data_IF_369843345891
#
_entry.id   IF_369843345891
#
_cell.length_a   1.000
_cell.length_b   1.000
_cell.length_c   1.000
_cell.angle_alpha   90.00
_cell.angle_beta   90.00
_cell.angle_gamma   90.00
#
_symmetry.space_group_name_H-M   'P 1'
#
loop_
_entity.id
_entity.type
_entity.pdbx_description
1 polymer ?
#
# COMPACT_ATOMS: atom_id res chain seq x y z
N UNK A 1 7.12 5.29 -22.10
CA UNK A 1 5.79 4.45 -22.09
C UNK A 1 5.27 4.89 -20.89
N UNK A 2 3.73 4.58 -20.63
CA UNK A 2 2.73 4.80 -19.60
C UNK A 2 2.54 3.17 -19.17
N UNK A 3 2.21 3.38 -18.11
CA UNK A 3 1.86 1.79 -17.39
C UNK A 3 0.56 1.48 -18.18
N UNK A 4 0.11 0.62 -18.79
CA UNK A 4 -1.21 0.21 -19.26
C UNK A 4 -2.25 0.31 -18.68
N UNK A 5 -3.57 0.41 -19.23
CA UNK A 5 -4.91 0.75 -18.11
C UNK A 5 -4.91 -0.94 -17.20
N UNK A 6 -4.60 -0.85 -16.31
CA UNK A 6 -4.38 -1.91 -15.66
C UNK A 6 -6.21 -1.69 -14.87
N UNK A 7 -6.68 -3.14 -15.26
CA UNK A 7 -8.59 -3.31 -14.78
C UNK A 7 -8.27 -3.52 -13.25
N UNK A 8 -7.17 -4.14 -12.55
CA UNK A 8 -7.64 -4.57 -11.30
C UNK A 8 -7.42 -3.49 -9.96
N UNK A 9 -7.63 -3.22 -8.72
CA UNK A 9 -7.16 -2.14 -8.34
C UNK A 9 -5.37 -2.34 -8.19
N UNK A 10 -5.36 -0.76 -7.95
CA UNK A 10 -3.65 -0.96 -7.57
C UNK A 10 -2.84 -0.15 -6.51
N UNK A 11 -2.56 -0.44 -5.49
CA UNK A 11 -2.19 0.12 -4.44
C UNK A 11 -0.21 0.30 -4.50
N UNK A 12 -0.23 1.55 -4.69
CA UNK A 12 1.15 1.77 -4.20
C UNK A 12 1.89 2.13 -2.88
N UNK A 13 2.72 1.91 -2.40
CA UNK A 13 3.13 2.41 -1.05
C UNK A 13 4.54 3.17 -1.47
N UNK A 14 4.86 4.04 -0.87
CA UNK A 14 6.16 4.14 -0.74
C UNK A 14 6.36 4.75 0.46
N UNK A 15 7.73 5.10 0.28
CA UNK A 15 8.42 6.03 1.80
C UNK A 15 8.93 7.01 1.12
N UNK A 16 8.61 8.55 2.40
CA UNK A 16 9.15 9.97 1.74
C UNK A 16 10.65 9.68 1.86
N UNK A 17 11.25 8.87 2.69
CA UNK A 17 12.59 8.98 2.99
C UNK A 17 13.39 8.20 1.80
N UNK A 18 12.41 7.65 1.03
CA UNK A 18 13.17 6.58 0.20
C UNK A 18 14.46 7.05 -0.55
N UNK A 19 15.79 6.69 -0.63
CA UNK A 19 17.07 7.59 -0.93
C UNK A 19 17.09 6.75 -2.53
N UNK A 20 16.50 5.68 -2.76
CA UNK A 20 16.22 5.26 -4.19
C UNK A 20 15.49 5.55 -5.26
N UNK A 21 14.11 6.03 -4.99
CA UNK A 21 12.94 6.22 -5.62
C UNK A 21 12.31 6.89 -4.95
N UNK A 22 12.14 8.28 -5.42
CA UNK A 22 11.40 9.27 -4.21
C UNK A 22 9.19 9.10 -4.90
N UNK A 23 8.83 9.07 -3.47
CA UNK A 23 7.17 8.83 -3.11
C UNK A 23 6.82 9.47 -4.46
N UNK A 24 7.30 11.05 -5.28
CA UNK A 24 6.29 11.38 -6.38
C UNK A 24 6.55 10.78 -7.67
N UNK A 25 6.76 10.15 -7.62
CA UNK A 25 7.10 8.62 -9.11
C UNK A 25 5.62 7.69 -8.72
N UNK A 26 5.52 7.31 -7.07
CA UNK A 26 4.71 6.34 -7.23
C UNK A 26 2.86 7.24 -7.18
N UNK A 27 2.96 8.17 -6.78
CA UNK A 27 2.12 9.53 -6.66
C UNK A 27 1.86 9.32 -8.30
N UNK A 28 2.58 9.92 -9.41
CA UNK A 28 2.90 10.28 -10.70
C UNK A 28 1.96 8.82 -11.13
N UNK A 29 2.49 7.77 -10.83
CA UNK A 29 2.02 6.32 -11.71
C UNK A 29 0.62 6.15 -10.91
N UNK A 30 -0.10 6.38 -9.69
CA UNK A 30 -1.43 6.37 -9.76
C UNK A 30 -2.11 7.31 -10.49
N UNK A 31 -1.84 8.17 -11.18
CA UNK A 31 -2.71 8.94 -11.79
C UNK A 31 -2.61 8.46 -13.05
N UNK A 32 -1.90 7.78 -13.42
CA UNK A 32 -2.14 6.73 -14.72
C UNK A 32 -3.01 6.05 -14.70
N UNK A 33 -3.46 4.97 -13.69
CA UNK A 33 -4.31 4.31 -13.74
C UNK A 33 -5.92 4.36 -13.22
N UNK A 34 -6.76 4.40 -14.03
CA UNK A 34 -8.06 4.94 -13.17
C UNK A 34 -8.67 4.15 -11.47
N UNK A 35 -8.06 3.01 -11.20
CA UNK A 35 -8.34 2.30 -9.74
C UNK A 35 -6.79 2.02 -8.88
N UNK A 36 -6.18 3.02 -9.50
CA UNK A 36 -4.89 3.64 -8.71
C UNK A 36 -4.73 4.13 -7.15
N UNK A 37 -4.63 3.85 -6.55
CA UNK A 37 -4.11 4.77 -5.28
C UNK A 37 -2.52 4.57 -4.78
N UNK A 38 -2.06 5.86 -3.91
CA UNK A 38 -0.67 5.98 -3.37
C UNK A 38 -0.97 5.62 -1.93
N UNK A 39 -0.33 5.29 -0.94
CA UNK A 39 -0.31 5.40 0.11
C UNK A 39 1.61 5.55 0.59
N UNK A 40 1.33 6.18 1.27
CA UNK A 40 2.77 7.61 1.32
C UNK A 40 2.99 7.27 2.69
N UNK A 41 4.26 6.52 3.63
CA UNK A 41 5.09 6.93 4.32
C UNK A 41 5.74 7.53 4.55
N UNK A 42 5.94 8.73 6.15
CA UNK A 42 6.74 9.67 6.33
C UNK A 42 7.94 9.11 6.13
N UNK A 43 8.52 7.54 6.90
CA UNK A 43 10.01 7.02 6.64
C UNK A 43 9.91 5.30 6.42
N UNK A 44 11.12 4.93 6.42
CA UNK A 44 11.01 3.26 6.20
C UNK A 44 11.93 2.85 5.10
N UNK A 45 12.28 4.13 4.36
CA UNK A 45 13.29 4.06 3.48
C UNK A 45 13.08 2.98 2.23
N UNK A 46 14.20 2.31 1.10
CA UNK A 46 13.56 1.61 0.47
C UNK A 46 12.69 -0.15 0.33
N UNK A 47 12.96 -0.02 1.71
CA UNK A 47 12.49 -1.72 2.18
C UNK A 47 11.79 -1.22 3.33
N UNK A 48 10.59 -0.83 2.92
CA UNK A 48 9.27 -0.38 4.02
C UNK A 48 9.40 -2.02 4.41
N UNK A 49 8.78 -3.13 3.57
CA UNK A 49 8.32 -4.13 4.12
C UNK A 49 9.41 -5.20 4.82
N UNK A 50 10.57 -5.00 5.18
CA UNK A 50 11.41 -5.11 5.73
C UNK A 50 11.67 -4.38 6.99
N UNK A 51 11.40 -2.85 7.09
CA UNK A 51 11.09 -1.45 7.97
C UNK A 51 9.86 -1.76 8.81
N UNK A 52 8.78 -2.38 8.40
CA UNK A 52 7.60 -1.97 9.15
C UNK A 52 6.99 -3.46 8.62
N UNK A 53 7.36 -4.35 8.81
CA UNK A 53 6.87 -5.76 8.16
C UNK A 53 5.06 -5.73 8.66
N UNK A 54 5.27 -5.70 9.60
CA UNK A 54 3.76 -5.91 10.18
C UNK A 54 2.33 -5.14 9.95
N UNK A 55 2.76 -3.48 9.82
CA UNK A 55 2.56 -2.69 9.23
C UNK A 55 2.13 -2.70 7.64
N UNK A 56 2.78 -3.16 6.68
CA UNK A 56 3.06 -3.41 5.24
C UNK A 56 1.99 -4.75 4.97
N UNK A 57 2.12 -5.92 5.83
CA UNK A 57 1.20 -7.18 5.81
C UNK A 57 -0.63 -6.82 6.07
N UNK A 58 -0.34 -5.74 7.69
CA UNK A 58 -1.82 -5.92 7.71
C UNK A 58 -2.60 -4.67 6.63
N UNK A 59 -2.05 -3.74 5.91
CA UNK A 59 -2.25 -2.57 5.04
C UNK A 59 -2.61 -4.22 3.95
N UNK A 60 -1.23 -4.90 3.36
CA UNK A 60 -2.40 -5.99 2.44
C UNK A 60 -3.29 -6.88 2.51
N UNK A 61 -3.17 -7.53 3.92
CA UNK A 61 -4.32 -8.15 4.27
C UNK A 61 -5.80 -7.61 3.98
N UNK A 62 -5.75 -6.04 4.77
CA UNK A 62 -7.22 -4.84 4.87
C UNK A 62 -7.25 -4.56 3.06
N UNK A 63 -6.60 -4.85 2.23
CA UNK A 63 -7.03 -5.12 0.91
C UNK A 63 -7.41 -6.22 0.16
N UNK A 64 -6.59 -7.12 0.75
CA UNK A 64 -7.31 -8.37 -0.45
C UNK A 64 -8.23 -9.36 0.14
N UNK A 65 -8.65 -8.97 1.53
CA UNK A 65 -9.54 -9.67 2.34
C UNK A 65 -11.10 -8.93 2.38
N UNK A 66 -10.88 -7.99 1.67
CA UNK A 66 -11.74 -7.10 2.17
C UNK A 66 -11.85 -6.44 3.66
N UNK A 67 -13.34 -5.05 3.89
CA UNK A 67 -13.16 -5.14 5.12
C UNK A 67 -14.24 -5.88 5.92
N UNK A 68 -13.98 -7.20 5.57
CA UNK A 68 -15.03 -8.25 6.48
C UNK A 68 -14.10 -8.97 6.69
N UNK A 69 -13.01 -8.72 7.72
CA UNK A 69 -12.07 -10.19 8.32
C UNK A 69 -11.82 -9.46 9.68
N UNK A 70 -12.61 -8.33 10.50
CA UNK A 70 -12.52 -8.01 11.74
C UNK A 70 -13.62 -7.74 12.97
N UNK A 71 -14.66 -9.04 12.33
CA UNK A 71 -16.20 -9.07 13.33
C UNK A 71 -16.06 -10.23 13.46
N UNK A 72 -15.11 -11.23 13.55
CA UNK A 72 -14.69 -12.45 14.47
C UNK A 72 -14.24 -12.96 15.39
N UNK A 73 -13.04 -12.18 15.53
CA UNK A 73 -12.06 -12.63 16.51
C UNK A 73 -12.13 -11.90 17.86
N UNK A 74 -12.49 -10.30 17.67
CA UNK A 74 -11.93 -10.10 19.22
C UNK A 74 -13.34 -9.84 20.10
N UNK A 75 -14.85 -10.20 19.91
CA UNK A 75 -15.99 -9.66 20.69
C UNK A 75 -15.83 -11.29 21.31
N UNK A 76 -15.16 -12.19 21.31
CA UNK A 76 -14.98 -13.40 22.39
C UNK A 76 -13.92 -13.35 23.70
N UNK A 77 -12.98 -12.36 23.62
CA UNK A 77 -12.24 -12.45 24.80
C UNK A 77 -12.15 -11.17 25.75
N UNK A 78 -13.27 -10.20 25.74
CA UNK A 78 -14.20 -9.36 26.36
C UNK A 78 -14.78 -9.97 27.76
#
# INVERSE_FOLDING_TARGET
AGLPSLAPELILIAADDDPMVPASVSTRAALRAPQASCIRFATGGHLLHEAEPDTIAALIEARCLGETAVDAQDRRRA
#
